data_IF_874827322870
#
_entry.id   IF_874827322870
#
_cell.length_a   1.000
_cell.length_b   1.000
_cell.length_c   1.000
_cell.angle_alpha   90.00
_cell.angle_beta   90.00
_cell.angle_gamma   90.00
#
_symmetry.space_group_name_H-M   'P 1'
#
loop_
_entity.id
_entity.type
_entity.pdbx_description
1 polymer ?
#
# COMPACT_ATOMS: atom_id res chain seq x y z
N UNK A 1 -20.78 -8.64 -17.95
CA UNK A 1 -21.61 -8.52 -17.37
C UNK A 1 -20.57 -7.02 -16.53
N UNK A 2 -21.32 -5.36 -16.48
CA UNK A 2 -20.28 -4.59 -15.90
C UNK A 2 -20.35 -4.80 -14.55
N UNK A 3 -19.54 -4.96 -13.51
CA UNK A 3 -19.62 -5.15 -12.35
C UNK A 3 -19.40 -3.22 -11.90
N UNK A 4 -20.21 -3.01 -10.98
CA UNK A 4 -19.81 -1.58 -10.88
C UNK A 4 -19.57 -1.34 -9.75
N UNK A 5 -18.72 -0.54 -10.06
CA UNK A 5 -17.83 0.10 -8.61
C UNK A 5 -17.95 1.68 -8.44
N UNK A 6 -18.72 2.34 -8.85
CA UNK A 6 -19.17 3.85 -8.28
C UNK A 6 -19.90 4.16 -6.95
N UNK A 7 -20.55 2.66 -6.38
CA UNK A 7 -20.99 2.45 -4.71
C UNK A 7 -20.22 2.69 -3.76
N UNK A 8 -19.90 4.01 -3.48
CA UNK A 8 -19.11 4.13 -2.08
C UNK A 8 -18.97 2.82 -1.23
N UNK A 9 -17.99 2.56 -0.98
CA UNK A 9 -17.08 1.81 -0.48
C UNK A 9 -17.47 1.52 1.15
N UNK A 10 -17.62 2.64 1.71
CA UNK A 10 -17.88 3.37 3.22
C UNK A 10 -19.65 3.56 3.64
N UNK A 11 -19.68 2.40 4.42
CA UNK A 11 -21.36 2.61 4.85
C UNK A 11 -21.00 3.24 6.50
N UNK A 12 -21.89 3.76 6.85
CA UNK A 12 -22.35 4.48 8.09
C UNK A 12 -21.63 3.52 9.59
N UNK A 13 -21.69 2.25 9.15
CA UNK A 13 -21.43 1.51 10.26
C UNK A 13 -20.06 0.74 9.85
N UNK A 14 -19.05 1.35 8.78
CA UNK A 14 -17.82 1.51 9.22
C UNK A 14 -16.45 2.30 10.19
N UNK A 15 -16.81 1.69 11.04
CA UNK A 15 -16.03 2.61 12.17
C UNK A 15 -14.92 2.85 11.81
N UNK A 16 -14.68 4.41 11.23
CA UNK A 16 -13.27 4.15 10.70
C UNK A 16 -12.09 5.07 11.47
N UNK A 17 -12.44 5.47 12.60
CA UNK A 17 -11.44 6.05 13.45
C UNK A 17 -10.79 5.07 14.71
N UNK A 18 -11.27 3.98 14.71
CA UNK A 18 -10.32 2.93 15.51
C UNK A 18 -9.35 1.92 15.00
N UNK A 19 -10.06 1.63 13.91
CA UNK A 19 -8.67 1.25 12.35
C UNK A 19 -7.74 1.59 12.02
N UNK A 20 -7.81 3.21 11.94
CA UNK A 20 -6.67 4.25 11.50
C UNK A 20 -5.72 4.71 12.89
N UNK A 21 -5.95 4.85 13.68
CA UNK A 21 -5.22 5.02 15.43
C UNK A 21 -4.81 3.93 14.97
N UNK A 22 -5.18 2.22 15.45
CA UNK A 22 -4.45 1.71 15.31
C UNK A 22 -3.31 1.35 14.36
N UNK A 23 -3.57 1.87 12.80
CA UNK A 23 -2.57 1.22 11.57
C UNK A 23 -1.49 2.62 12.02
N UNK A 24 -2.06 3.24 12.35
CA UNK A 24 -1.08 4.56 12.79
C UNK A 24 0.30 4.47 14.02
N UNK A 25 -0.64 4.11 15.27
CA UNK A 25 0.14 3.16 15.78
C UNK A 25 1.15 2.19 15.59
N UNK A 26 0.99 1.46 14.51
CA UNK A 26 1.88 0.36 14.28
C UNK A 26 3.02 0.99 13.47
N UNK A 27 2.07 1.95 12.65
CA UNK A 27 3.18 2.48 11.21
C UNK A 27 4.61 3.28 12.00
N UNK A 28 3.80 3.42 13.45
CA UNK A 28 5.76 3.83 14.00
C UNK A 28 6.80 3.12 14.15
N UNK A 29 6.37 1.82 14.43
CA UNK A 29 6.95 0.47 14.75
C UNK A 29 7.48 0.15 13.59
N UNK A 30 6.79 0.43 12.50
CA UNK A 30 7.28 -0.33 11.50
C UNK A 30 7.49 0.74 10.22
N UNK A 31 7.97 1.71 10.40
CA UNK A 31 8.73 2.74 9.37
C UNK A 31 9.35 2.42 8.16
N UNK A 32 9.15 1.55 7.46
CA UNK A 32 10.16 1.19 6.27
C UNK A 32 11.23 2.30 6.35
N UNK A 33 12.12 1.29 6.01
CA UNK A 33 13.59 2.26 5.57
C UNK A 33 13.00 3.54 4.37
N UNK A 34 13.52 4.66 4.65
CA UNK A 34 13.19 5.75 3.38
C UNK A 34 14.30 5.10 2.69
N UNK A 35 13.90 4.84 1.47
CA UNK A 35 14.64 4.52 0.11
C UNK A 35 15.48 5.53 0.36
N UNK A 36 16.20 5.85 -0.41
CA UNK A 36 17.04 6.96 -0.88
C UNK A 36 17.22 7.09 -2.31
N UNK A 37 16.00 7.82 -2.98
CA UNK A 37 15.65 8.28 -4.13
C UNK A 37 16.95 8.76 -4.90
N UNK A 38 18.16 9.28 -4.61
CA UNK A 38 19.29 9.99 -5.40
C UNK A 38 20.22 8.69 -5.92
N UNK A 39 20.17 7.56 -5.00
CA UNK A 39 21.26 6.32 -5.60
C UNK A 39 20.37 5.30 -6.28
N UNK A 40 20.58 6.05 -7.67
CA UNK A 40 20.09 5.08 -8.82
C UNK A 40 20.38 3.75 -8.66
N UNK A 41 21.52 3.27 -8.46
CA UNK A 41 22.23 1.76 -8.25
C UNK A 41 21.15 0.84 -7.49
N UNK A 42 20.69 1.59 -5.79
CA UNK A 42 19.76 1.03 -5.17
C UNK A 42 18.29 1.13 -5.81
N UNK A 43 18.11 1.83 -6.30
CA UNK A 43 16.63 1.44 -7.09
C UNK A 43 16.02 0.43 -8.33
N UNK A 44 17.57 -0.13 -9.12
CA UNK A 44 17.80 -0.71 -10.15
C UNK A 44 17.84 -2.59 -9.88
N UNK A 45 18.59 -2.22 -9.05
CA UNK A 45 18.65 -4.01 -7.88
C UNK A 45 17.63 -4.41 -6.85
N UNK A 46 16.06 -3.23 -6.99
CA UNK A 46 14.90 -3.72 -6.27
C UNK A 46 13.68 -4.56 -6.51
N UNK A 47 14.10 -5.64 -6.67
CA UNK A 47 13.28 -6.48 -7.31
C UNK A 47 11.55 -7.18 -6.52
N UNK A 48 10.98 -6.02 -6.99
CA UNK A 48 9.43 -5.96 -6.21
C UNK A 48 8.82 -7.13 -6.24
N UNK A 49 8.40 -7.94 -5.62
CA UNK A 49 7.63 -8.81 -5.62
C UNK A 49 6.42 -8.81 -6.57
N UNK A 50 6.25 -9.80 -7.92
CA UNK A 50 5.12 -9.61 -9.31
C UNK A 50 5.86 -8.67 -10.39
N UNK A 51 7.20 -8.39 -10.16
CA UNK A 51 7.97 -7.41 -11.26
C UNK A 51 8.29 -7.98 -12.25
N UNK A 52 7.94 -9.81 -12.43
CA UNK A 52 8.14 -10.45 -13.46
C UNK A 52 6.85 -10.58 -14.47
N UNK A 53 6.53 -9.91 -15.43
CA UNK A 53 5.57 -9.85 -15.82
C UNK A 53 5.30 -10.83 -16.98
N UNK A 54 6.44 -11.38 -17.00
CA UNK A 54 7.07 -12.35 -18.21
C UNK A 54 5.82 -13.78 -18.46
N UNK A 55 4.83 -14.00 -17.40
CA UNK A 55 4.02 -14.89 -17.65
C UNK A 55 2.33 -14.43 -17.41
N UNK A 56 2.09 -13.13 -18.10
CA UNK A 56 0.63 -12.58 -18.32
C UNK A 56 0.34 -12.81 -19.44
#
# INVERSE_FOLDING_TARGET
MATDYDAPRVTESDEPDTSLEQLTANRKDTQSPVVDVEDTDTAESFELPGADLSGE
#
